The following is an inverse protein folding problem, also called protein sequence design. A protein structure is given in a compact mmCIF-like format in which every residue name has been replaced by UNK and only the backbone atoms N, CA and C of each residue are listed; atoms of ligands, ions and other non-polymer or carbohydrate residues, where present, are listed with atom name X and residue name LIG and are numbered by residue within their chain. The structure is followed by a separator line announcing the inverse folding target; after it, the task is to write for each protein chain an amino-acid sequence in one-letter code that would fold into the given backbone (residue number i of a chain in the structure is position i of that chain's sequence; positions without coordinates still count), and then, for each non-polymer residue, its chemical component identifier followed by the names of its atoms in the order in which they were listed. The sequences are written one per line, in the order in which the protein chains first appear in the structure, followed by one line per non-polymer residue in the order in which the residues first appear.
data_IF_190489666085
#
_entry.id   IF_190489666085
#
_cell.length_a   1.000
_cell.length_b   1.000
_cell.length_c   1.000
_cell.angle_alpha   90.00
_cell.angle_beta   90.00
_cell.angle_gamma   90.00
#
_symmetry.space_group_name_H-M   'P 1'
#
loop_
_entity.id
_entity.type
_entity.pdbx_description
1 polymer ?
#
# COMPACT_ATOMS: atom_id res chain seq x y z
N UNK A 1 9.31 -12.59 32.22
CA UNK A 1 10.32 -11.42 31.63
C UNK A 1 10.08 -10.42 30.93
N UNK A 2 9.56 -9.13 30.85
CA UNK A 2 9.41 -8.09 29.81
C UNK A 2 10.44 -8.29 28.59
N UNK A 3 10.49 -8.99 27.82
CA UNK A 3 11.60 -9.04 26.53
C UNK A 3 11.34 -7.48 26.12
N UNK A 4 12.34 -6.71 26.41
CA UNK A 4 12.64 -5.46 25.85
C UNK A 4 12.82 -5.44 24.21
N UNK A 5 12.01 -4.87 24.06
CA UNK A 5 11.98 -4.63 22.08
C UNK A 5 13.19 -4.32 21.67
N UNK A 6 14.36 -4.83 20.95
CA UNK A 6 14.98 -4.65 20.10
C UNK A 6 14.61 -3.54 18.97
N UNK A 7 15.58 -2.65 18.35
CA UNK A 7 16.01 -2.57 17.04
C UNK A 7 17.14 -2.47 16.47
N UNK A 8 17.38 -2.98 15.23
CA UNK A 8 18.20 -3.15 14.22
C UNK A 8 18.01 -2.38 13.17
N UNK A 9 18.69 -1.46 12.59
CA UNK A 9 18.65 -0.80 11.32
C UNK A 9 20.05 -1.81 10.70
N UNK A 10 19.53 -1.62 9.16
CA UNK A 10 20.59 -2.24 7.95
C UNK A 10 20.56 -2.17 6.75
N UNK A 11 21.72 -1.77 5.87
CA UNK A 11 21.10 -1.75 3.95
C UNK A 11 20.68 -2.90 3.84
N UNK A 12 19.90 -2.87 2.39
CA UNK A 12 19.75 -4.01 1.45
C UNK A 12 21.00 -4.60 1.60
N UNK A 13 21.12 -5.51 1.19
CA UNK A 13 22.44 -6.55 1.12
C UNK A 13 23.33 -6.58 2.02
N UNK A 14 23.22 -6.25 3.48
CA UNK A 14 23.69 -6.16 4.20
C UNK A 14 23.87 -6.86 5.50
N UNK A 15 24.73 -7.37 6.30
CA UNK A 15 24.36 -8.87 7.27
C UNK A 15 24.70 -7.82 8.57
N UNK A 16 24.79 -8.12 9.73
CA UNK A 16 24.17 -7.64 11.13
C UNK A 16 24.67 -8.93 11.62
N UNK A 17 25.90 -8.92 12.32
CA UNK A 17 25.81 -10.19 13.27
C UNK A 17 26.31 -9.49 14.70
N UNK A 18 26.52 -10.60 16.26
CA UNK A 18 26.69 -10.45 17.39
C UNK A 18 28.54 -9.36 17.31
N UNK A 19 29.26 -9.67 16.14
CA UNK A 19 30.09 -9.21 16.10
C UNK A 19 30.43 -7.71 15.81
N UNK A 20 29.23 -7.07 15.29
CA UNK A 20 29.19 -5.73 14.07
C UNK A 20 27.89 -4.98 15.16
N UNK A 21 27.35 -5.87 15.70
CA UNK A 21 25.90 -4.96 16.37
C UNK A 21 25.48 -5.90 17.76
N UNK A 22 25.60 -4.77 18.57
CA UNK A 22 25.38 -4.76 19.97
C UNK A 22 23.97 -5.41 20.41
N UNK A 23 22.94 -4.77 19.88
CA UNK A 23 21.41 -5.20 20.09
C UNK A 23 21.62 -7.06 19.27
N UNK A 24 22.32 -7.77 18.64
CA UNK A 24 22.10 -8.81 18.29
C UNK A 24 22.82 -9.99 19.23
N UNK A 25 23.84 -9.00 19.91
CA UNK A 25 24.67 -10.01 20.79
C UNK A 25 23.61 -10.58 21.88
N UNK A 26 23.44 -12.04 22.56
CA UNK A 26 22.95 -12.77 23.42
C UNK A 26 21.02 -12.91 23.26
N UNK A 27 20.85 -12.16 21.85
CA UNK A 27 19.31 -12.28 21.45
C UNK A 27 19.36 -13.73 20.81
N UNK A 28 18.39 -14.23 21.12
CA UNK A 28 17.70 -15.57 20.43
C UNK A 28 16.47 -15.50 20.02
N UNK A 29 16.08 -15.91 19.49
CA UNK A 29 14.26 -16.41 18.60
C UNK A 29 13.67 -17.08 19.58
N UNK A 30 13.09 -17.22 20.13
CA UNK A 30 11.89 -17.91 20.90
C UNK A 30 10.93 -18.91 20.19
N UNK A 31 11.17 -20.03 20.71
CA UNK A 31 10.80 -21.77 20.01
C UNK A 31 9.22 -21.72 19.68
N UNK A 32 8.52 -20.66 19.84
CA UNK A 32 7.24 -20.57 19.08
C UNK A 32 7.55 -21.00 17.62
N UNK A 33 6.15 -22.08 17.48
CA UNK A 33 5.92 -22.59 16.32
C UNK A 33 5.54 -21.69 15.51
N UNK A 34 4.98 -20.13 15.99
CA UNK A 34 4.65 -18.73 14.68
C UNK A 34 5.74 -18.60 14.25
N UNK A 35 6.98 -18.56 15.01
CA UNK A 35 8.01 -17.20 15.04
C UNK A 35 9.32 -18.49 13.99
N UNK A 36 9.09 -19.85 14.46
CA UNK A 36 9.40 -20.89 13.29
C UNK A 36 9.14 -20.51 11.74
N UNK A 37 8.26 -20.89 11.65
CA UNK A 37 7.33 -20.45 10.18
C UNK A 37 7.20 -19.06 9.90
N UNK A 38 7.51 -18.21 10.61
CA UNK A 38 7.85 -16.70 10.40
C UNK A 38 9.46 -16.80 9.49
N UNK A 39 10.46 -17.47 9.89
CA UNK A 39 11.43 -17.61 9.97
C UNK A 39 12.05 -17.87 8.78
N UNK A 40 11.22 -19.29 8.18
CA UNK A 40 10.87 -19.98 6.94
C UNK A 40 10.60 -19.53 5.53
N UNK A 41 9.58 -18.51 5.89
CA UNK A 41 8.90 -17.93 5.18
C UNK A 41 9.99 -16.88 4.38
N UNK A 42 10.40 -16.02 5.15
CA UNK A 42 11.37 -15.00 5.04
C UNK A 42 12.45 -15.14 4.39
N UNK A 43 12.51 -16.54 4.89
CA UNK A 43 14.07 -17.06 4.80
C UNK A 43 14.37 -18.07 3.09
N UNK A 44 13.16 -18.26 2.31
CA UNK A 44 12.53 -19.25 1.56
C UNK A 44 12.19 -18.10 0.22
N UNK A 45 11.86 -16.96 0.82
CA UNK A 45 11.27 -15.94 -0.31
C UNK A 45 12.41 -14.93 -0.45
N UNK A 46 13.74 -15.25 0.29
CA UNK A 46 14.77 -14.29 0.21
C UNK A 46 14.46 -12.97 0.71
N UNK A 47 13.49 -12.53 1.70
CA UNK A 47 13.55 -11.67 2.20
C UNK A 47 14.52 -11.01 3.12
N UNK A 48 14.46 -12.02 4.02
CA UNK A 48 15.92 -11.45 5.38
C UNK A 48 16.15 -13.13 5.76
N UNK A 49 17.23 -13.41 6.04
CA UNK A 49 17.59 -14.61 6.72
C UNK A 49 18.33 -14.11 8.19
N UNK A 50 17.54 -15.07 8.88
CA UNK A 50 18.12 -15.07 10.30
C UNK A 50 18.03 -16.62 10.75
N UNK A 51 19.90 -16.72 11.50
CA UNK A 51 20.41 -17.49 11.84
C UNK A 51 20.77 -17.12 13.30
N UNK A 52 20.70 -18.29 14.21
CA UNK A 52 21.10 -18.08 15.48
C UNK A 52 22.69 -18.99 15.28
N UNK A 53 23.56 -18.04 16.23
CA UNK A 53 24.71 -18.65 16.61
C UNK A 53 25.15 -18.55 17.67
N UNK A 54 26.07 -19.10 18.04
CA UNK A 54 26.03 -19.52 20.04
C UNK A 54 26.35 -18.15 20.06
N UNK A 55 26.33 -17.12 20.28
CA UNK A 55 26.70 -15.65 20.60
C UNK A 55 25.81 -14.99 20.55
N UNK A 56 24.39 -15.05 20.06
CA UNK A 56 22.97 -14.45 19.34
C UNK A 56 23.12 -14.50 18.14
N UNK A 57 22.32 -13.30 17.42
CA UNK A 57 21.45 -13.59 16.18
C UNK A 57 22.14 -13.17 14.67
N UNK A 58 22.30 -13.70 13.53
CA UNK A 58 22.52 -12.92 12.34
C UNK A 58 21.54 -12.66 11.79
N UNK A 59 21.81 -11.48 10.98
CA UNK A 59 20.91 -10.89 10.21
C UNK A 59 21.31 -10.58 8.97
N UNK A 60 20.82 -11.44 7.80
CA UNK A 60 20.90 -11.05 6.15
C UNK A 60 19.89 -10.44 5.91
N UNK A 61 19.76 -9.36 5.52
CA UNK A 61 19.23 -8.86 4.28
C UNK A 61 19.43 -9.16 2.71
N UNK A 62 18.48 -8.66 2.24
CA UNK A 62 18.60 -8.90 0.27
C UNK A 62 17.81 -7.51 -0.24
N UNK A 63 17.44 -7.93 -1.31
CA UNK A 63 16.96 -6.74 -1.91
C UNK A 63 15.41 -5.94 -1.53
N UNK A 64 15.04 -6.53 -0.55
CA UNK A 64 13.85 -5.64 0.42
C UNK A 64 14.02 -4.43 1.14
N UNK A 65 13.34 -3.50 0.72
CA UNK A 65 13.40 -2.74 1.90
C UNK A 65 12.15 -1.96 2.84
N UNK A 66 12.08 -1.31 4.20
CA UNK A 66 11.10 -1.39 4.66
C UNK A 66 11.66 -1.91 6.59
N UNK A 67 10.17 -2.09 6.86
CA UNK A 67 10.36 -2.66 8.06
C UNK A 67 9.51 -3.83 8.61
N UNK A 68 10.19 -4.73 9.51
CA UNK A 68 9.39 -5.69 10.31
C UNK A 68 9.48 -6.31 11.50
N UNK A 69 8.80 -7.11 11.69
CA UNK A 69 8.67 -7.33 12.99
C UNK A 69 8.87 -8.90 13.74
N UNK A 70 9.92 -9.35 13.62
CA UNK A 70 9.88 -11.09 14.55
C UNK A 70 9.32 -10.89 15.63
N UNK A 71 9.08 -11.30 16.42
CA UNK A 71 8.78 -11.46 18.10
C UNK A 71 8.91 -9.93 18.52
N UNK A 72 10.34 -10.10 19.12
CA UNK A 72 10.64 -8.72 19.70
C UNK A 72 11.65 -7.91 19.06
N UNK A 73 12.06 -8.37 18.10
CA UNK A 73 13.25 -7.88 17.17
C UNK A 73 12.12 -7.16 15.66
N UNK A 74 12.59 -5.68 16.48
CA UNK A 74 12.12 -4.73 14.42
C UNK A 74 13.24 -4.40 14.17
N UNK A 75 13.56 -5.14 12.85
CA UNK A 75 14.13 -4.83 11.36
C UNK A 75 13.93 -3.71 10.78
N UNK A 76 14.79 -3.21 10.56
CA UNK A 76 14.55 -1.54 9.03
C UNK A 76 15.63 -2.29 8.43
N UNK A 77 15.42 -2.17 7.29
CA UNK A 77 16.20 -2.73 5.68
C UNK A 77 15.80 -0.93 5.31
N UNK A 78 16.76 -0.14 4.91
CA UNK A 78 16.88 1.04 4.37
C UNK A 78 17.63 0.52 2.87
N UNK A 79 17.04 1.15 1.72
CA UNK A 79 17.55 1.15 0.47
C UNK A 79 19.26 2.14 0.82
N UNK A 80 19.46 1.34 -0.54
CA UNK A 80 21.62 1.97 -0.51
C UNK A 80 20.93 3.56 -1.02
N UNK A 81 20.45 4.17 -1.61
CA UNK A 81 20.24 5.58 -1.60
C UNK A 81 19.62 5.98 -1.11
N UNK A 82 19.84 7.76 -1.07
CA UNK A 82 19.47 8.36 0.33
C UNK A 82 18.30 8.99 -0.19
N UNK A 83 17.09 9.33 0.68
CA UNK A 83 15.60 9.40 0.57
C UNK A 83 14.84 10.09 -0.60
N UNK A 84 15.41 11.09 -0.47
CA UNK A 84 15.04 12.08 -1.57
C UNK A 84 15.83 11.88 -2.91
N UNK A 85 16.63 11.49 -3.48
CA UNK A 85 16.77 10.85 -4.45
C UNK A 85 16.02 9.26 -4.52
N UNK A 86 15.85 8.45 -3.87
CA UNK A 86 14.67 7.73 -4.03
C UNK A 86 13.23 7.84 -4.23
N UNK A 87 13.05 9.35 -3.31
CA UNK A 87 11.31 9.89 -4.07
C UNK A 87 11.29 9.96 -5.32
N UNK A 88 12.52 11.01 -5.96
CA UNK A 88 12.24 11.48 -7.51
C UNK A 88 12.26 10.10 -8.43
N UNK A 89 13.29 8.77 -7.76
CA UNK A 89 13.15 7.99 -8.68
C UNK A 89 11.69 6.98 -8.45
N UNK A 90 11.12 6.95 -7.58
CA UNK A 90 9.56 6.61 -7.08
C UNK A 90 8.36 7.43 -8.01
N UNK A 91 8.95 8.72 -8.13
CA UNK A 91 7.83 9.24 -8.69
C UNK A 91 7.94 9.54 -10.18
N UNK A 92 9.17 8.90 -10.55
CA UNK A 92 9.92 8.96 -12.18
C UNK A 92 9.31 7.41 -12.30
N UNK A 93 9.11 6.79 -11.94
CA UNK A 93 9.11 5.22 -11.97
C UNK A 93 7.45 4.88 -12.02
N UNK A 94 6.88 5.09 -11.10
CA UNK A 94 5.17 4.84 -11.33
C UNK A 94 4.28 6.34 -11.88
N UNK A 95 5.00 7.45 -12.12
CA UNK A 95 4.31 8.81 -12.54
C UNK A 95 3.67 9.45 -11.51
N UNK A 96 4.15 9.10 -10.24
CA UNK A 96 3.40 10.08 -9.26
C UNK A 96 4.21 12.11 -9.66
N UNK A 97 2.85 12.82 -9.77
CA UNK A 97 2.95 13.72 -9.53
C UNK A 97 4.46 14.63 -8.46
N UNK A 98 5.18 15.73 -9.59
CA UNK A 98 5.81 16.01 -8.58
C UNK A 98 5.29 17.63 -7.67
N UNK A 99 4.61 17.27 -6.61
CA UNK A 99 4.05 18.31 -6.06
C UNK A 99 4.94 18.69 -5.07
N UNK A 100 5.38 19.81 -5.34
CA UNK A 100 6.60 20.98 -4.45
C UNK A 100 6.34 20.71 -3.17
N UNK A 101 5.45 20.63 -2.17
CA UNK A 101 5.51 20.34 -0.99
C UNK A 101 6.25 19.21 -0.72
N UNK A 102 6.47 18.34 -1.35
CA UNK A 102 7.19 17.13 -0.55
C UNK A 102 8.78 17.79 -0.66
N UNK A 103 9.35 18.41 -1.78
CA UNK A 103 10.72 18.33 -2.17
C UNK A 103 11.69 18.99 -1.17
N UNK A 104 10.79 20.51 -0.18
CA UNK A 104 11.33 20.80 0.87
C UNK A 104 10.97 20.63 2.43
N UNK A 105 10.86 19.31 2.36
CA UNK A 105 9.80 19.19 4.13
C UNK A 105 11.03 18.77 4.70
N UNK A 106 11.50 19.19 5.72
CA UNK A 106 12.48 18.37 6.32
C UNK A 106 12.13 16.91 7.41
N UNK A 107 11.03 16.59 7.09
CA UNK A 107 10.68 15.08 7.14
C UNK A 107 11.36 13.71 6.49
N UNK A 108 12.40 14.81 5.24
CA UNK A 108 13.03 13.56 4.31
C UNK A 108 14.30 13.58 4.51
N UNK A 109 14.70 14.56 5.08
CA UNK A 109 15.95 14.84 6.20
C UNK A 109 16.44 13.97 7.22
N UNK A 110 15.66 13.23 7.89
CA UNK A 110 16.35 11.76 8.93
C UNK A 110 15.81 10.73 7.75
N UNK A 111 17.03 9.33 8.23
CA UNK A 111 16.56 8.43 7.89
C UNK A 111 15.08 7.97 8.23
N UNK A 112 14.03 8.25 7.35
CA UNK A 112 12.57 7.48 7.49
C UNK A 112 12.31 6.70 7.01
N UNK A 113 11.58 5.69 7.39
CA UNK A 113 11.47 4.37 6.53
C UNK A 113 10.90 4.32 5.09
N UNK A 114 10.89 3.38 4.33
CA UNK A 114 10.59 3.47 3.15
C UNK A 114 9.03 3.59 2.92
N UNK A 115 8.10 2.94 3.62
CA UNK A 115 7.42 3.21 3.72
C UNK A 115 6.59 4.77 3.94
N UNK A 116 7.03 5.80 5.01
CA UNK A 116 7.01 7.22 5.00
C UNK A 116 7.43 7.99 3.81
N UNK A 117 8.26 7.22 3.01
CA UNK A 117 7.94 8.09 1.74
C UNK A 117 6.92 7.71 1.26
N UNK A 118 6.26 6.47 0.89
CA UNK A 118 4.76 6.55 0.11
C UNK A 118 3.90 6.82 0.72
N UNK A 119 3.70 6.89 2.32
CA UNK A 119 2.79 7.79 3.20
C UNK A 119 2.81 9.09 2.39
N UNK A 120 3.86 9.47 2.82
CA UNK A 120 4.03 11.05 2.38
C UNK A 120 3.75 11.17 1.24
N UNK A 121 4.12 10.80 -0.06
CA UNK A 121 3.39 11.18 -1.11
C UNK A 121 1.51 10.96 -1.43
N UNK A 122 1.21 9.66 -0.91
CA UNK A 122 -0.28 9.72 -0.93
C UNK A 122 -0.85 10.59 -0.35
N UNK A 123 -0.33 11.16 1.17
CA UNK A 123 -1.32 12.24 1.94
C UNK A 123 -0.94 13.27 0.91
N UNK A 124 -0.03 14.02 0.62
CA UNK A 124 0.10 15.16 -0.47
C UNK A 124 -1.68 14.73 -1.79
N UNK A 125 -1.13 13.98 -2.35
CA UNK A 125 -2.38 13.77 -3.35
C UNK A 125 -3.41 13.44 -3.02
N UNK A 126 -3.63 12.60 -1.39
CA UNK A 126 -5.07 12.94 -0.82
C UNK A 126 -5.50 14.18 -0.82
N UNK A 127 -4.87 15.00 -0.39
CA UNK A 127 -4.96 16.41 0.34
C UNK A 127 -5.24 17.36 -1.03
N UNK A 128 -4.06 17.17 -2.16
CA UNK A 128 -4.87 18.20 -3.03
C UNK A 128 -6.05 17.27 -3.52
N UNK A 129 -6.64 15.72 -3.99
CA UNK A 129 -8.28 15.87 -4.03
C UNK A 129 -9.48 16.12 -3.19
N UNK A 130 -9.21 16.03 -2.07
CA UNK A 130 -9.96 16.84 -1.11
C UNK A 130 -9.93 17.91 -1.35
N UNK A 131 -8.87 18.47 -1.02
CA UNK A 131 -8.99 20.52 -1.20
C UNK A 131 -9.95 20.25 -2.30
N UNK A 132 -9.85 19.74 -3.68
CA UNK A 132 -10.83 20.22 -5.38
C UNK A 132 -12.29 20.12 -4.58
N UNK A 133 -12.55 19.13 -3.49
CA UNK A 133 -13.86 18.61 -3.49
C UNK A 133 -13.62 17.16 -4.36
N UNK A 134 -14.03 15.76 -3.23
CA UNK A 134 -14.34 14.70 -4.17
C UNK A 134 -15.19 14.35 -5.59
N UNK A 135 -14.50 13.18 -6.17
CA UNK A 135 -15.11 12.88 -7.58
C UNK A 135 -16.77 12.16 -7.08
N UNK A 136 -17.64 13.21 -7.27
CA UNK A 136 -19.41 12.71 -7.37
C UNK A 136 -19.46 11.94 -8.26
N UNK A 137 -20.39 10.91 -8.13
CA UNK A 137 -20.92 9.92 -9.26
C UNK A 137 -22.25 10.21 -9.39
N UNK A 138 -22.88 9.86 -10.02
CA UNK A 138 -24.65 9.52 -10.08
C UNK A 138 -24.88 7.93 -10.16
N UNK A 139 -25.41 7.80 -9.35
CA UNK A 139 -25.96 6.10 -8.45
C UNK A 139 -27.55 6.15 -8.77
N UNK A 140 -27.60 5.35 -9.36
CA UNK A 140 -29.38 4.49 -9.11
C UNK A 140 -29.67 4.52 -8.61
N UNK A 141 -31.27 4.91 -7.53
CA UNK A 141 -31.69 4.72 -6.72
C UNK A 141 -33.16 4.16 -6.61
N UNK A 142 -33.42 3.21 -6.64
CA UNK A 142 -34.92 2.94 -6.39
C UNK A 142 -35.80 3.31 -5.29
N UNK A 143 -36.85 4.49 -5.04
CA UNK A 143 -36.97 4.65 -3.15
C UNK A 143 -38.58 4.80 -3.21
N UNK A 144 -38.67 4.90 -2.37
CA UNK A 144 -40.80 5.54 -2.20
C UNK A 144 -40.48 6.86 -1.99
N UNK A 145 -40.61 8.22 -2.27
CA UNK A 145 -40.38 9.35 -2.19
C UNK A 145 -41.94 10.08 -1.88
N UNK A 146 -41.80 11.05 -0.25
CA UNK A 146 -43.15 11.81 -0.32
C UNK A 146 -42.93 13.39 -1.59
N UNK A 147 -41.75 13.63 -1.72
CA UNK A 147 -41.38 14.61 -2.77
C UNK A 147 -40.55 14.05 -4.08
N UNK A 148 -41.71 13.45 -5.25
CA UNK A 148 -41.30 12.69 -6.06
C UNK A 148 -40.08 13.59 -6.77
N UNK A 149 -38.88 12.68 -6.69
CA UNK A 149 -37.74 13.22 -7.87
C UNK A 149 -37.39 12.16 -8.79
N UNK A 150 -36.59 12.59 -9.95
CA UNK A 150 -36.22 11.38 -11.21
C UNK A 150 -37.30 10.90 -11.72
N UNK A 151 -37.74 9.68 -12.29
CA UNK A 151 -38.58 9.14 -12.51
C UNK A 151 -39.48 8.60 -12.15
N UNK A 152 -40.91 8.48 -11.90
CA UNK A 152 -41.70 7.80 -11.41
C UNK A 152 -42.15 6.27 -12.10
N UNK A 153 -41.71 5.35 -11.05
CA UNK A 153 -41.96 3.76 -11.51
C UNK A 153 -43.62 3.70 -11.47
N UNK A 154 -43.68 3.86 -12.49
CA UNK A 154 -45.49 3.86 -12.82
C UNK A 154 -46.14 2.34 -12.55
N UNK A 155 -45.18 1.60 -13.36
CA UNK A 155 -45.32 0.11 -13.65
C UNK A 155 -45.24 -0.80 -12.14
N UNK A 156 -44.35 0.03 -11.23
CA UNK A 156 -44.56 -0.54 -9.80
C UNK A 156 -45.82 -0.15 -9.01
N UNK A 157 -46.32 1.36 -9.52
CA UNK A 157 -47.17 2.16 -8.64
C UNK A 157 -48.59 1.13 -8.68
N UNK A 158 -48.58 0.75 -10.50
CA UNK A 158 -49.74 0.01 -10.75
C UNK A 158 -49.90 -1.18 -10.10
N UNK A 159 -48.66 -1.98 -9.75
CA UNK A 159 -48.71 -2.96 -9.23
C UNK A 159 -48.95 -3.03 -7.64
N UNK A 160 -48.59 -1.95 -7.03
CA UNK A 160 -48.53 -1.84 -5.88
C UNK A 160 -50.45 -1.21 -5.50
N UNK A 161 -51.14 -1.14 -6.41
CA UNK A 161 -52.71 -0.90 -6.16
C UNK A 161 -52.93 0.53 -6.74
N UNK A 162 -51.66 1.18 -6.86
CA UNK A 162 -52.23 2.49 -6.80
C UNK A 162 -51.72 3.36 -5.47
N UNK A 163 -52.32 4.56 -5.44
CA UNK A 163 -52.03 5.82 -4.61
C UNK A 163 -52.47 5.44 -2.95
N UNK A 164 -51.90 4.03 -2.59
CA UNK A 164 -52.02 3.73 -1.09
C UNK A 164 -51.40 4.49 -0.12
N UNK A 165 -50.59 5.05 -0.18
CA UNK A 165 -49.89 6.10 0.50
C UNK A 165 -48.97 7.02 -0.04
N UNK A 166 -48.77 8.35 1.05
CA UNK A 166 -48.50 9.64 0.55
C UNK A 166 -46.77 9.60 -0.19
N UNK A 167 -46.68 8.28 -1.05
CA UNK A 167 -45.03 8.32 -1.58
C UNK A 167 -45.53 7.83 -2.65
N UNK A 168 -44.57 7.99 -3.76
CA UNK A 168 -44.42 7.25 -5.02
C UNK A 168 -43.34 6.62 -5.06
N UNK A 169 -43.14 5.83 -5.93
CA UNK A 169 -42.17 4.98 -5.94
C UNK A 169 -41.39 5.64 -7.20
N UNK A 170 -40.17 6.04 -7.25
CA UNK A 170 -39.43 6.90 -8.10
C UNK A 170 -38.00 6.13 -8.08
N UNK A 171 -37.09 6.15 -9.43
CA UNK A 171 -35.62 5.68 -9.75
C UNK A 171 -35.27 6.97 -9.96
N UNK A 172 -34.17 7.45 -9.29
CA UNK A 172 -33.25 8.59 -8.92
C UNK A 172 -32.38 8.47 -9.12
N UNK A 173 -31.34 9.83 -9.36
CA UNK A 173 -29.79 9.84 -9.55
C UNK A 173 -29.44 10.78 -8.56
N UNK A 174 -29.09 10.65 -7.50
CA UNK A 174 -28.56 11.14 -6.56
C UNK A 174 -26.81 11.09 -7.27
N UNK A 175 -26.29 12.56 -6.72
CA UNK A 175 -24.98 12.50 -6.80
C UNK A 175 -24.19 12.87 -5.97
N UNK A 176 -23.58 11.36 -5.38
CA UNK A 176 -22.76 11.13 -3.88
C UNK A 176 -21.55 11.08 -4.06
N UNK A 177 -20.49 11.45 -2.81
CA UNK A 177 -19.48 11.19 -2.97
C UNK A 177 -18.87 9.82 -2.87
N UNK A 178 -19.67 8.71 -2.58
CA UNK A 178 -19.80 7.58 -2.33
C UNK A 178 -19.07 6.29 -3.06
N UNK A 179 -18.28 6.69 -3.96
CA UNK A 179 -17.56 6.08 -5.06
C UNK A 179 -16.59 5.17 -4.56
N UNK A 180 -16.19 4.13 -5.26
CA UNK A 180 -15.28 3.01 -5.25
C UNK A 180 -13.79 3.41 -5.66
N UNK A 181 -13.76 5.00 -6.17
CA UNK A 181 -12.28 5.51 -6.10
C UNK A 181 -12.05 6.17 -4.99
N UNK A 182 -13.65 7.07 -4.19
CA UNK A 182 -12.91 7.56 -2.83
C UNK A 182 -13.06 6.20 -1.70
N UNK A 183 -13.73 4.94 -1.67
CA UNK A 183 -13.94 4.13 -0.62
C UNK A 183 -12.17 3.59 -0.88
N UNK A 184 -11.63 3.36 -2.17
CA UNK A 184 -10.47 3.16 -2.30
C UNK A 184 -9.37 3.82 -1.47
N UNK A 185 -9.21 5.41 -1.65
CA UNK A 185 -8.59 6.27 -1.31
C UNK A 185 -8.88 6.39 0.15
N UNK A 186 -9.98 6.50 0.91
CA UNK A 186 -10.15 6.46 1.95
C UNK A 186 -9.61 5.66 3.20
N UNK A 187 -10.07 4.25 2.66
CA UNK A 187 -9.41 2.94 3.15
C UNK A 187 -7.84 2.54 2.96
N UNK A 188 -7.38 3.59 1.57
CA UNK A 188 -6.03 3.85 1.69
C UNK A 188 -5.06 4.52 2.22
N UNK A 189 -5.69 5.95 2.96
CA UNK A 189 -5.02 7.03 3.75
C UNK A 189 -5.08 5.59 5.04
N UNK A 190 -6.31 5.11 5.30
CA UNK A 190 -6.15 4.44 6.99
C UNK A 190 -5.38 2.89 6.66
N UNK A 191 -4.72 2.66 5.73
CA UNK A 191 -3.61 1.61 5.57
C UNK A 191 -2.70 2.49 5.71
N UNK A 192 -2.32 3.69 5.07
CA UNK A 192 -1.01 4.53 5.18
C UNK A 192 -1.04 4.99 6.78
N UNK A 193 -2.08 5.55 7.55
CA UNK A 193 -1.90 6.04 8.96
C UNK A 193 -1.49 4.51 9.98
N UNK A 194 -1.89 3.49 9.54
CA UNK A 194 -1.33 2.23 10.42
C UNK A 194 0.04 1.74 9.85
N UNK A 195 0.52 2.23 8.71
CA UNK A 195 2.28 1.62 8.41
C UNK A 195 3.08 2.80 8.83
N UNK A 196 2.69 3.92 8.36
CA UNK A 196 3.60 5.15 9.09
C UNK A 196 4.39 4.96 10.32
N UNK A 197 5.80 5.02 10.07
CA UNK A 197 6.47 4.96 11.60
C UNK A 197 6.84 6.61 12.25
N UNK A 198 6.55 7.76 11.02
CA UNK A 198 6.71 8.99 11.75
C UNK A 198 5.65 9.33 12.15
N UNK A 199 5.43 10.10 13.31
CA UNK A 199 3.99 10.44 13.98
C UNK A 199 3.34 11.78 13.27
N UNK A 200 3.81 12.17 12.75
CA UNK A 200 3.31 13.52 12.08
C UNK A 200 2.51 12.85 10.75
N UNK A 201 3.50 11.89 9.81
CA UNK A 201 2.59 10.93 8.87
C UNK A 201 1.34 10.52 9.25
N UNK A 202 1.46 9.44 10.00
CA UNK A 202 0.35 9.10 10.37
C UNK A 202 -1.16 9.80 10.73
N UNK A 203 -0.82 11.04 11.86
CA UNK A 203 -1.68 11.57 12.18
C UNK A 203 -2.76 12.41 10.97
N UNK A 204 -1.47 12.42 9.82
CA UNK A 204 -2.36 13.29 8.92
C UNK A 204 -2.68 12.78 7.86
N UNK A 205 -2.51 10.75 7.47
CA UNK A 205 -3.02 10.15 7.14
C UNK A 205 -4.23 9.88 7.63
N UNK A 206 -4.52 9.83 8.70
CA UNK A 206 -5.82 9.44 9.85
C UNK A 206 -6.67 10.89 9.51
N UNK A 207 -6.38 11.77 9.24
CA UNK A 207 -6.83 13.14 9.44
C UNK A 207 -7.80 13.27 7.72
N UNK A 208 -6.71 12.61 7.04
CA UNK A 208 -7.44 13.17 5.84
C UNK A 208 -8.40 11.81 5.43
N UNK A 209 -8.00 10.59 6.18
CA UNK A 209 -9.32 9.80 6.36
C UNK A 209 -10.68 10.16 7.26
N UNK A 210 -10.58 10.64 8.34
CA UNK A 210 -11.89 11.07 8.59
C UNK A 210 -12.24 12.45 8.38
N UNK A 211 -11.42 13.45 7.13
CA UNK A 211 -12.32 14.53 6.52
C UNK A 211 -13.28 13.96 5.10
N UNK A 212 -13.47 12.53 5.25
CA UNK A 212 -13.97 11.75 4.15
C UNK A 212 -15.21 10.88 4.86
N UNK A 213 -15.15 10.85 6.34
CA UNK A 213 -15.32 9.77 6.51
C UNK A 213 -17.72 9.68 6.59
N UNK A 214 -18.14 10.98 6.67
CA UNK A 214 -19.26 11.21 6.63
C UNK A 214 -19.65 10.55 5.56
N UNK A 215 -19.09 11.35 3.92
CA UNK A 215 -19.57 11.07 2.94
C UNK A 215 -19.24 10.33 2.05
N UNK A 216 -18.07 9.01 2.34
CA UNK A 216 -17.87 7.84 1.86
C UNK A 216 -17.32 6.80 2.54
N UNK A 217 -17.84 5.57 2.52
CA UNK A 217 -18.30 4.37 3.81
C UNK A 217 -16.35 3.73 3.39
N UNK A 218 -16.52 3.24 5.05
CA UNK A 218 -15.11 2.16 4.95
C UNK A 218 -15.33 1.11 4.20
N UNK A 219 -14.19 0.58 3.49
CA UNK A 219 -13.78 -0.45 2.87
C UNK A 219 -13.16 -1.60 3.16
N UNK A 220 -12.87 -2.63 3.51
CA UNK A 220 -11.74 -3.62 3.47
C UNK A 220 -10.69 -3.32 2.12
N UNK A 221 -9.65 -3.22 1.86
CA UNK A 221 -8.57 -3.23 0.94
C UNK A 221 -8.96 -4.67 0.80
N UNK A 222 -9.01 -4.96 -0.83
CA UNK A 222 -8.17 -6.31 -1.39
C UNK A 222 -7.67 -5.99 -3.00
N UNK A 223 -7.19 -7.39 -2.97
CA UNK A 223 -6.31 -6.73 -4.74
C UNK A 223 -7.61 -6.55 -5.61
N UNK A 224 -8.80 -7.20 -5.58
CA UNK A 224 -9.70 -6.89 -6.47
C UNK A 224 -10.72 -5.55 -7.13
N UNK A 225 -11.01 -5.18 -5.44
CA UNK A 225 -10.96 -3.77 -5.11
C UNK A 225 -10.34 -2.58 -5.96
N UNK A 226 -9.04 -2.87 -5.40
CA UNK A 226 -7.91 -2.00 -6.34
C UNK A 226 -7.93 -2.44 -7.90
N UNK A 227 -7.89 -3.28 -8.24
CA UNK A 227 -7.95 -3.93 -9.87
C UNK A 227 -9.26 -3.41 -9.88
N UNK A 228 -10.45 -3.13 -9.71
CA UNK A 228 -11.66 -2.51 -10.09
C UNK A 228 -11.93 -0.91 -10.07
N UNK A 229 -11.07 -0.22 -8.97
CA UNK A 229 -10.98 1.18 -9.20
C UNK A 229 -9.94 1.68 -10.07
N UNK A 230 -8.62 1.37 -10.04
CA UNK A 230 -7.80 1.31 -10.96
C UNK A 230 -8.86 1.22 -12.90
N UNK A 231 -9.42 0.15 -13.26
CA UNK A 231 -10.12 0.17 -14.22
C UNK A 231 -11.09 1.36 -14.17
N UNK A 232 -11.33 1.47 -13.20
CA UNK A 232 -13.21 2.70 -13.38
C UNK A 232 -12.28 4.35 -13.27
N UNK A 233 -11.07 4.20 -13.73
CA UNK A 233 -10.50 5.60 -13.89
C UNK A 233 -11.24 5.85 -15.09
N UNK A 234 -11.27 7.26 -15.66
CA UNK A 234 -11.42 8.21 -16.85
C UNK A 234 -10.67 9.09 -16.64
N UNK A 235 -10.70 10.17 -17.76
CA UNK A 235 -10.16 11.15 -18.01
C UNK A 235 -10.46 12.10 -17.24
N UNK A 236 -11.92 12.05 -16.44
CA UNK A 236 -12.60 12.81 -15.49
C UNK A 236 -12.16 12.20 -14.52
N UNK A 237 -11.29 11.17 -13.89
CA UNK A 237 -10.88 11.31 -12.86
C UNK A 237 -9.14 10.63 -12.98
N UNK A 238 -8.67 10.72 -13.48
CA UNK A 238 -7.36 10.67 -13.84
C UNK A 238 -6.21 11.28 -12.57
N UNK A 239 -6.62 12.10 -11.36
CA UNK A 239 -6.03 12.86 -10.88
C UNK A 239 -6.14 11.63 -9.83
N UNK A 240 -6.91 10.79 -9.94
CA UNK A 240 -6.47 9.61 -8.80
C UNK A 240 -5.89 8.56 -9.02
N UNK A 241 -5.06 8.59 -10.21
CA UNK A 241 -4.12 7.27 -10.63
C UNK A 241 -3.19 7.46 -9.67
N UNK A 242 -2.10 8.61 -9.29
CA UNK A 242 -1.30 8.53 -8.33
C UNK A 242 -1.24 8.03 -7.05
N UNK A 243 -2.65 8.53 -6.78
CA UNK A 243 -3.29 8.21 -5.59
C UNK A 243 -3.10 6.43 -5.19
N UNK A 244 -4.33 5.87 -5.96
CA UNK A 244 -4.25 4.60 -6.48
C UNK A 244 -2.98 3.56 -6.67
N UNK A 245 -2.23 4.32 -6.94
CA UNK A 245 -0.76 3.64 -7.55
C UNK A 245 -0.22 3.45 -6.26
N UNK A 246 -0.21 4.59 -5.26
CA UNK A 246 0.71 4.45 -4.27
C UNK A 246 0.29 3.31 -3.61
N UNK A 247 -1.07 3.52 -3.06
CA UNK A 247 -1.96 3.07 -2.17
C UNK A 247 -1.87 1.16 -2.88
N UNK A 248 -1.67 1.00 -3.89
CA UNK A 248 -1.58 -0.24 -4.28
C UNK A 248 -0.04 -0.81 -4.23
N UNK A 249 0.75 0.13 -4.20
CA UNK A 249 2.62 -0.27 -3.69
C UNK A 249 2.19 -0.76 -2.28
N UNK A 250 1.92 0.03 -1.27
CA UNK A 250 1.55 -0.38 -0.08
C UNK A 250 0.42 -1.29 0.83
N UNK A 251 -0.08 -1.80 -0.41
CA UNK A 251 -0.97 -2.67 0.16
C UNK A 251 -0.19 -3.92 -0.94
N UNK A 252 0.66 -4.37 -1.60
CA UNK A 252 1.15 -5.00 -2.18
C UNK A 252 2.40 -5.52 -0.99
N UNK A 253 2.78 -4.46 -0.55
CA UNK A 253 4.23 -4.69 0.32
C UNK A 253 3.98 -4.55 2.20
N UNK A 254 2.57 -4.66 2.27
CA UNK A 254 2.17 -5.23 3.83
C UNK A 254 2.51 -6.83 3.88
N UNK A 255 3.03 -7.10 5.14
CA UNK A 255 3.57 -8.09 5.93
C UNK A 255 3.74 -8.98 4.68
N UNK A 256 4.44 -10.44 5.14
CA UNK A 256 4.77 -11.08 4.49
C UNK A 256 3.17 -12.55 4.93
N UNK A 257 3.03 -12.30 3.64
CA UNK A 257 1.87 -13.59 3.90
C UNK A 257 2.33 -15.19 3.52
N UNK A 258 2.62 -15.38 5.06
CA UNK A 258 3.02 -17.30 5.51
C UNK A 258 2.08 -18.12 4.61
N UNK A 259 2.69 -18.81 3.63
CA UNK A 259 2.01 -19.69 2.78
C UNK A 259 1.04 -20.15 3.65
N UNK A 260 0.01 -20.85 3.27
CA UNK A 260 -1.01 -21.70 4.10
C UNK A 260 -1.76 -21.56 5.31
N UNK A 261 -1.80 -19.34 5.42
CA UNK A 261 -2.75 -18.78 6.23
C UNK A 261 -4.02 -17.85 6.00
N UNK A 262 -4.72 -17.91 6.71
CA UNK A 262 -5.72 -16.73 6.02
C UNK A 262 -5.34 -15.23 6.53
N UNK A 263 -5.62 -14.03 5.87
CA UNK A 263 -5.09 -13.11 6.50
C UNK A 263 -4.69 -12.48 7.91
N UNK A 264 -5.42 -13.04 8.69
CA UNK A 264 -5.41 -12.90 10.21
C UNK A 264 -3.33 -13.53 10.65
N UNK A 265 -2.89 -14.35 9.67
CA UNK A 265 -1.33 -14.56 9.99
C UNK A 265 -0.19 -13.45 9.14
N UNK A 266 -0.57 -13.06 9.09
CA UNK A 266 0.17 -11.88 8.23
C UNK A 266 1.43 -11.02 9.21
N UNK A 267 2.81 -11.46 9.19
CA UNK A 267 3.89 -11.20 9.94
C UNK A 267 3.51 -9.17 9.48
N UNK A 268 3.59 -8.63 10.81
CA UNK A 268 3.49 -7.22 11.16
C UNK A 268 4.73 -6.38 9.90
N UNK A 269 4.63 -5.57 8.85
CA UNK A 269 5.90 -5.12 8.65
C UNK A 269 5.23 -4.40 7.21
N UNK A 270 6.44 -3.73 6.77
CA UNK A 270 6.11 -3.43 5.25
C UNK A 270 7.52 -4.11 4.47
N UNK A 271 7.43 -4.71 3.63
CA UNK A 271 8.92 -4.73 2.62
C UNK A 271 8.41 -4.91 1.51
N UNK A 272 9.35 -3.92 0.47
CA UNK A 272 9.38 -3.41 -0.68
C UNK A 272 10.33 -4.08 -1.76
N UNK A 273 9.50 -4.61 -2.78
CA UNK A 273 11.20 -4.85 -3.84
C UNK A 273 11.65 -4.18 -4.36
N UNK A 274 12.65 -4.17 -4.42
CA UNK A 274 13.88 -3.07 -4.66
C UNK A 274 14.21 -3.51 -6.27
N UNK A 275 14.60 -4.99 -6.09
CA UNK A 275 14.36 -5.44 -8.14
C UNK A 275 13.44 -5.10 -8.82
N UNK A 276 11.69 -5.47 -7.99
CA UNK A 276 10.85 -5.19 -8.98
C UNK A 276 10.50 -3.93 -9.37
N UNK A 277 11.01 -2.82 -8.28
CA UNK A 277 10.77 -1.59 -8.66
C UNK A 277 11.99 -0.99 -9.73
N UNK A 278 13.05 -1.27 -9.28
CA UNK A 278 14.11 -0.95 -10.60
C UNK A 278 13.92 -1.61 -11.59
N UNK A 279 13.27 -2.68 -11.99
CA UNK A 279 13.26 -3.14 -13.15
C UNK A 279 12.24 -2.18 -13.86
N UNK A 280 10.77 -1.45 -13.03
CA UNK A 280 10.07 -0.60 -13.64
C UNK A 280 10.68 0.48 -13.88
N UNK A 281 11.58 1.21 -13.08
CA UNK A 281 11.89 2.17 -13.21
C UNK A 281 13.05 2.28 -14.49
N UNK A 282 13.67 1.61 -15.38
CA UNK A 282 14.54 0.85 -16.32
C UNK A 282 13.32 0.58 -17.23
N UNK A 283 12.48 -0.46 -17.12
CA UNK A 283 11.70 -0.58 -18.11
C UNK A 283 10.73 0.37 -18.60
N UNK A 284 10.51 1.77 -17.91
CA UNK A 284 10.00 3.23 -17.94
C UNK A 284 11.22 4.18 -18.86
N UNK A 285 12.60 4.07 -18.96
CA UNK A 285 13.37 4.75 -18.82
C UNK A 285 13.85 4.58 -20.69
N UNK A 286 13.58 3.25 -20.52
CA UNK A 286 13.64 2.26 -22.15
C UNK A 286 12.75 2.78 -22.46
N UNK A 287 12.22 2.84 -22.74
CA UNK A 287 10.43 3.37 -23.40
C UNK A 287 10.46 4.54 -24.22
N UNK A 288 11.13 5.25 -22.89
CA UNK A 288 10.97 6.83 -23.23
C UNK A 288 12.08 7.09 -24.19
N UNK A 289 13.17 6.58 -24.21
CA UNK A 289 14.77 6.75 -24.83
C UNK A 289 15.03 6.46 -25.43
N UNK A 290 14.35 5.23 -25.74
CA UNK A 290 15.42 4.06 -27.28
C UNK A 290 14.14 4.20 -28.13
N UNK A 291 13.84 5.21 -29.12
CA UNK A 291 13.22 5.20 -30.35
C UNK A 291 13.41 4.32 -31.12
N UNK A 292 12.17 3.40 -31.95
CA UNK A 292 12.69 2.59 -32.98
C UNK A 292 12.95 1.14 -32.06
N UNK A 293 12.95 0.67 -30.91
CA UNK A 293 13.22 -0.28 -29.90
C UNK A 293 11.84 -0.42 -29.29
N UNK A 294 11.41 -1.99 -29.30
CA UNK A 294 10.14 -2.75 -28.45
C UNK A 294 10.86 -3.09 -26.94
N UNK A 295 11.02 -2.36 -25.94
CA UNK A 295 10.88 -2.79 -24.87
C UNK A 295 10.12 -3.91 -24.42
N UNK A 296 10.67 -4.92 -23.93
CA UNK A 296 9.80 -6.27 -22.99
C UNK A 296 10.14 -6.22 -22.00
N UNK A 297 9.50 -6.29 -20.98
CA UNK A 297 9.68 -6.52 -19.50
C UNK A 297 9.97 -8.18 -19.35
N UNK A 298 11.11 -8.16 -18.44
CA UNK A 298 11.44 -9.78 -18.05
C UNK A 298 10.04 -9.99 -16.97
N UNK A 299 9.52 -11.59 -17.83
CA UNK A 299 8.88 -12.47 -17.16
C UNK A 299 9.15 -12.93 -16.06
N UNK A 300 8.86 -12.90 -14.92
CA UNK A 300 9.40 -13.70 -13.82
C UNK A 300 9.79 -14.41 -13.93
N UNK A 301 11.37 -14.81 -13.73
CA UNK A 301 11.40 -16.61 -13.53
C UNK A 301 10.83 -17.11 -12.74
N UNK A 302 10.12 -17.97 -13.17
CA UNK A 302 9.61 -19.30 -11.88
C UNK A 302 10.49 -19.97 -11.43
N UNK A 303 11.48 -19.59 -10.49
CA UNK A 303 11.96 -20.96 -10.04
C UNK A 303 11.49 -22.05 -10.27
N UNK A 304 12.40 -22.99 -11.16
CA UNK A 304 11.93 -24.04 -11.76
C UNK A 304 11.97 -24.63 -13.18
N UNK A 305 12.52 -24.51 -13.77
CA UNK A 305 13.24 -25.29 -14.59
C UNK A 305 14.53 -25.02 -15.88
N UNK A 306 15.94 -25.06 -14.74
CA UNK A 306 16.90 -25.17 -16.37
C UNK A 306 16.42 -26.71 -16.76
N UNK A 307 16.36 -26.42 -17.71
CA UNK A 307 16.66 -27.38 -19.12
C UNK A 307 17.87 -27.24 -19.74
N UNK A 308 18.85 -28.90 -18.90
CA UNK A 308 19.75 -28.98 -19.91
C UNK A 308 19.48 -29.58 -20.73
N UNK A 309 19.45 -29.67 -22.34
CA UNK A 309 19.42 -29.90 -22.94
C UNK A 309 21.32 -30.07 -23.53
N UNK A 310 21.36 -31.12 -24.15
CA UNK A 310 22.72 -32.04 -24.43
C UNK A 310 23.00 -31.32 -25.46
#
# INVERSE_FOLDING_TARGET
MSGHERGIVLSEWETLDPTNCDALQGFFLGESQATSTTIQTLHDSRLIRLTELRHGLRVQAFSHVGRLKVGNLSITVLPKLPGTSMLNLLRYAYGFRNLRLLSNSPQFMEPCGFEDLLVAQLNVEAQELISRGLRRSYVPRDERLSSPRGRIDVGRLARDGGLLTATLPCRHYPRIENTKLNQVLRAGLELAGSMASGLMLRRESRRLALLTEESVSSVQLNAARLAEAERSLSRLTESYAPALSIIRLLFNSQGVTLEDRSQADRLPGFLFDMNAFFQHLISRFLRENLPGYEVVDEQGLKPGRLRHDR
#
